data_IF_021875030438
#
_entry.id   IF_021875030438
#
_cell.length_a   1.000
_cell.length_b   1.000
_cell.length_c   1.000
_cell.angle_alpha   90.00
_cell.angle_beta   90.00
_cell.angle_gamma   90.00
#
_symmetry.space_group_name_H-M   'P 1'
#
loop_
_entity.id
_entity.type
_entity.pdbx_description
1 polymer ?
#
# COMPACT_ATOMS: atom_id res chain seq x y z
N UNK A 1 -8.81 -29.72 -21.03
CA UNK A 1 -8.55 -28.50 -21.65
C UNK A 1 -7.89 -28.84 -23.19
N UNK A 2 -6.90 -29.21 -23.41
CA UNK A 2 -6.19 -29.21 -24.51
C UNK A 2 -7.05 -29.58 -26.04
N UNK A 3 -7.66 -30.17 -25.55
CA UNK A 3 -8.97 -30.97 -26.71
C UNK A 3 -10.53 -30.25 -27.10
N UNK A 4 -10.23 -28.61 -26.02
CA UNK A 4 -11.37 -27.62 -26.62
C UNK A 4 -10.65 -27.39 -27.43
N UNK A 5 -12.23 -27.30 -28.49
CA UNK A 5 -12.02 -26.11 -29.97
C UNK A 5 -11.44 -24.83 -29.59
N UNK A 6 -9.95 -24.25 -30.22
CA UNK A 6 -9.62 -23.28 -29.87
C UNK A 6 -9.59 -22.22 -31.19
N UNK A 7 -10.28 -20.80 -31.43
CA UNK A 7 -10.45 -20.23 -32.60
C UNK A 7 -9.21 -19.26 -31.62
N UNK A 8 -7.87 -18.91 -32.69
CA UNK A 8 -6.77 -17.76 -32.61
C UNK A 8 -8.07 -16.45 -32.16
N UNK A 9 -8.37 -16.49 -30.85
CA UNK A 9 -9.18 -15.17 -30.32
C UNK A 9 -8.61 -14.13 -29.92
N UNK A 10 -8.33 -12.98 -29.55
CA UNK A 10 -7.47 -12.27 -28.93
C UNK A 10 -8.34 -11.71 -27.88
N UNK A 11 -8.22 -11.84 -26.78
CA UNK A 11 -9.15 -11.06 -26.42
C UNK A 11 -8.70 -9.64 -25.69
N UNK A 12 -9.85 -9.02 -26.15
CA UNK A 12 -9.90 -7.43 -25.42
C UNK A 12 -11.01 -7.20 -24.50
N UNK A 13 -10.53 -6.24 -23.82
CA UNK A 13 -11.39 -5.50 -22.98
C UNK A 13 -11.75 -4.23 -22.96
N UNK A 14 -13.16 -3.97 -22.76
CA UNK A 14 -14.00 -2.55 -22.87
C UNK A 14 -13.52 -1.54 -21.61
N UNK A 15 -12.53 -0.73 -21.62
CA UNK A 15 -12.23 0.05 -20.37
C UNK A 15 -13.98 1.37 -20.06
N UNK A 16 -14.71 0.63 -19.16
CA UNK A 16 -15.55 1.53 -18.63
C UNK A 16 -15.73 2.79 -18.17
N UNK A 17 -14.03 3.46 -18.69
CA UNK A 17 -14.05 4.72 -17.81
C UNK A 17 -14.28 4.86 -16.37
N UNK A 18 -14.43 3.65 -15.55
CA UNK A 18 -14.08 3.86 -14.05
C UNK A 18 -13.18 3.81 -13.50
N UNK A 19 -12.92 5.06 -13.14
CA UNK A 19 -11.41 5.58 -12.37
C UNK A 19 -11.65 5.60 -10.77
N UNK A 20 -10.42 6.38 -10.25
CA UNK A 20 -10.33 6.08 -8.67
C UNK A 20 -10.49 7.98 -9.03
N UNK A 21 -11.49 8.32 -7.93
CA UNK A 21 -11.92 9.46 -7.71
C UNK A 21 -10.46 10.47 -7.54
N UNK A 22 -10.59 11.70 -8.28
CA UNK A 22 -9.67 12.68 -8.27
C UNK A 22 -9.42 13.40 -7.77
N UNK A 23 -8.30 14.16 -6.74
CA UNK A 23 -8.27 14.82 -5.96
C UNK A 23 -8.37 14.53 -4.26
N UNK A 24 -8.61 15.66 -3.11
CA UNK A 24 -8.61 15.12 -1.90
C UNK A 24 -9.87 15.06 -1.43
N UNK A 25 -10.18 14.25 -1.15
CA UNK A 25 -11.60 13.78 -0.68
C UNK A 25 -11.69 13.02 1.18
N UNK A 26 -12.41 13.84 1.83
CA UNK A 26 -12.58 13.22 3.35
C UNK A 26 -14.03 13.33 3.44
N UNK A 27 -14.55 12.13 3.97
CA UNK A 27 -15.85 12.07 4.68
C UNK A 27 -15.55 11.14 6.10
N UNK A 28 -16.39 11.59 7.05
CA UNK A 28 -16.43 11.36 8.43
C UNK A 28 -17.74 10.67 8.57
N UNK A 29 -18.25 10.04 9.46
CA UNK A 29 -19.54 9.20 9.79
C UNK A 29 -19.73 8.96 10.83
N UNK A 30 -20.51 8.98 11.46
CA UNK A 30 -21.07 8.10 12.99
C UNK A 30 -21.74 6.96 12.48
N UNK A 31 -21.10 5.84 13.02
CA UNK A 31 -22.17 4.57 13.32
C UNK A 31 -21.83 3.36 15.13
N UNK A 32 -22.75 3.60 15.50
CA UNK A 32 -22.75 3.06 16.96
C UNK A 32 -22.11 1.71 16.89
N UNK A 33 -21.29 1.36 17.55
CA UNK A 33 -20.65 -0.31 17.67
C UNK A 33 -20.84 -0.47 19.08
N UNK A 34 -20.55 -1.69 19.81
CA UNK A 34 -20.89 -2.14 20.78
C UNK A 34 -19.30 -1.60 21.86
N UNK A 35 -18.10 -1.34 20.88
CA UNK A 35 -16.65 -0.34 21.41
C UNK A 35 -16.57 0.52 20.89
N UNK A 36 -16.81 2.02 21.50
CA UNK A 36 -15.76 2.87 20.89
C UNK A 36 -14.52 3.18 20.51
N UNK A 37 -14.84 3.07 19.05
CA UNK A 37 -13.93 3.49 18.04
C UNK A 37 -13.68 4.22 17.44
N UNK A 38 -12.49 4.42 16.74
CA UNK A 38 -12.62 4.95 15.07
C UNK A 38 -11.67 4.19 13.87
N UNK A 39 -12.10 3.76 13.19
CA UNK A 39 -11.74 2.83 11.82
C UNK A 39 -11.39 3.73 10.85
N UNK A 40 -10.24 4.18 9.98
CA UNK A 40 -9.69 4.81 9.63
C UNK A 40 -9.55 4.03 8.28
N UNK A 41 -9.69 4.39 7.11
CA UNK A 41 -9.04 4.31 6.04
C UNK A 41 -8.29 5.15 4.80
N UNK A 42 -7.33 5.65 4.71
CA UNK A 42 -6.57 6.50 3.79
C UNK A 42 -5.93 5.91 2.22
N UNK A 43 -6.11 6.45 1.56
CA UNK A 43 -5.92 5.85 0.32
C UNK A 43 -5.41 7.29 -0.80
N UNK A 44 -4.27 7.02 -1.15
CA UNK A 44 -3.33 7.82 -2.11
C UNK A 44 -3.60 7.13 -3.27
N UNK A 45 -3.61 7.22 -4.69
CA UNK A 45 -3.51 6.82 -5.78
C UNK A 45 -2.81 8.02 -6.96
N UNK A 46 -2.05 7.44 -7.69
CA UNK A 46 -1.40 7.77 -8.54
C UNK A 46 -1.50 6.88 -10.18
N UNK A 47 -1.08 7.56 -11.10
CA UNK A 47 -0.44 6.88 -12.26
C UNK A 47 0.92 6.46 -12.41
N UNK A 48 1.19 5.76 -12.45
CA UNK A 48 2.17 5.18 -12.30
C UNK A 48 2.96 3.66 -12.90
N UNK A 49 3.97 3.74 -13.35
CA UNK A 49 4.07 2.75 -14.64
C UNK A 49 4.05 1.23 -14.33
N UNK A 50 3.50 0.49 -15.01
CA UNK A 50 3.55 -0.83 -14.23
C UNK A 50 4.96 -1.56 -15.09
N UNK A 51 5.96 -1.81 -13.85
CA UNK A 51 7.36 -2.15 -14.04
C UNK A 51 7.14 -3.17 -12.59
N UNK A 52 8.08 -4.24 -12.57
CA UNK A 52 8.81 -5.16 -11.67
C UNK A 52 9.71 -3.69 -10.74
N UNK A 53 10.23 -2.62 -11.35
CA UNK A 53 11.06 -1.99 -10.43
C UNK A 53 10.08 -1.07 -9.38
N UNK A 54 8.78 -0.36 -9.97
CA UNK A 54 7.69 0.32 -9.46
C UNK A 54 6.97 -0.86 -8.53
N UNK A 55 6.57 -1.85 -9.17
CA UNK A 55 6.19 -2.71 -7.76
C UNK A 55 6.91 -2.79 -6.53
N UNK A 56 8.34 -3.09 -7.07
CA UNK A 56 9.09 -3.58 -6.05
C UNK A 56 8.96 -1.99 -5.29
N UNK A 57 9.39 -0.78 -5.39
CA UNK A 57 9.43 0.14 -4.87
C UNK A 57 8.33 0.62 -4.08
N UNK A 58 7.04 -0.08 -4.58
CA UNK A 58 5.60 0.53 -4.03
C UNK A 58 5.71 -0.63 -2.22
N UNK A 59 6.00 -1.77 -2.82
CA UNK A 59 5.64 -2.80 -1.79
C UNK A 59 7.19 -2.11 -0.44
N UNK A 60 8.17 -1.86 -1.00
CA UNK A 60 8.96 -1.65 -0.26
C UNK A 60 8.70 -0.46 0.54
N UNK A 61 8.07 0.83 -0.07
CA UNK A 61 7.51 2.19 0.87
C UNK A 61 6.77 1.79 1.51
N UNK A 62 5.74 0.88 1.59
CA UNK A 62 4.69 0.23 2.19
C UNK A 62 5.62 -0.40 3.70
N UNK A 63 6.39 -1.43 3.43
CA UNK A 63 6.70 -1.83 4.56
C UNK A 63 7.50 -0.62 5.52
N UNK A 64 8.49 0.42 5.32
CA UNK A 64 8.92 1.26 5.23
C UNK A 64 7.92 2.07 5.95
N UNK A 65 6.73 2.40 5.58
CA UNK A 65 5.77 3.10 5.98
C UNK A 65 5.31 1.85 7.33
N UNK A 66 4.95 0.93 7.58
CA UNK A 66 4.40 -0.01 8.02
C UNK A 66 5.39 0.49 9.61
N UNK A 67 6.74 -0.15 9.36
CA UNK A 67 8.06 -0.08 10.49
C UNK A 67 8.21 1.26 11.09
N UNK A 68 7.79 2.53 10.23
CA UNK A 68 7.98 3.81 10.84
C UNK A 68 6.54 3.94 11.66
N UNK A 69 5.37 3.58 11.07
CA UNK A 69 4.15 3.73 12.08
C UNK A 69 4.03 3.25 13.01
N UNK A 70 4.72 1.59 12.91
CA UNK A 70 4.62 0.67 14.10
C UNK A 70 5.36 1.47 15.44
N UNK A 71 6.43 2.18 15.03
CA UNK A 71 7.33 2.71 16.11
C UNK A 71 6.41 3.62 16.73
N UNK A 72 6.36 4.83 16.02
CA UNK A 72 5.77 5.88 16.10
C UNK A 72 4.34 5.49 16.83
N UNK A 73 2.92 5.00 16.41
CA UNK A 73 2.27 4.59 17.24
C UNK A 73 2.34 3.71 18.64
N UNK A 74 3.44 2.58 18.70
CA UNK A 74 3.63 2.79 19.92
C UNK A 74 4.75 3.80 20.87
N UNK A 75 5.14 4.54 20.52
CA UNK A 75 5.82 5.44 21.58
C UNK A 75 4.88 6.47 21.56
N UNK A 76 3.85 7.24 20.98
CA UNK A 76 3.19 8.16 21.42
C UNK A 76 1.78 7.47 22.38
N UNK A 77 1.35 6.22 21.77
CA UNK A 77 0.22 5.83 21.97
C UNK A 77 0.03 4.64 23.22
N UNK A 78 1.43 4.09 23.49
CA UNK A 78 1.41 2.85 24.61
C UNK A 78 1.29 1.89 23.66
N UNK A 79 0.61 1.70 22.73
CA UNK A 79 0.62 0.68 21.73
C UNK A 79 -0.27 -0.53 21.70
N UNK A 80 -1.94 0.23 21.51
CA UNK A 80 -2.75 -0.47 21.26
C UNK A 80 -3.16 -1.14 20.46
N UNK A 81 -2.82 -0.08 19.11
CA UNK A 81 -3.63 -0.09 17.76
C UNK A 81 -2.20 -0.43 17.08
N UNK A 82 -2.57 -1.89 15.46
CA UNK A 82 -1.66 -1.28 14.56
C UNK A 82 -1.94 -0.35 13.77
N UNK A 83 -0.96 0.07 12.57
CA UNK A 83 -1.32 0.65 11.28
C UNK A 83 -0.97 -0.62 10.39
N UNK A 84 -1.64 -0.71 9.69
CA UNK A 84 -1.37 -1.77 8.35
C UNK A 84 -1.38 -0.76 6.93
N UNK A 85 -0.15 -0.52 6.11
CA UNK A 85 -0.06 -0.65 5.34
C UNK A 85 -0.19 -1.83 4.11
N UNK A 86 -0.56 -1.54 2.79
CA UNK A 86 -0.57 -1.90 1.87
C UNK A 86 -0.06 -0.97 0.46
N UNK A 87 0.46 -1.17 -0.29
CA UNK A 87 0.46 -1.33 -1.75
C UNK A 87 0.04 -2.13 -2.75
N UNK A 88 -0.51 -1.83 -4.50
CA UNK A 88 -1.09 -2.05 -5.27
C UNK A 88 -0.71 -1.69 -6.63
N UNK A 89 0.16 -1.95 -7.54
CA UNK A 89 0.21 -1.72 -8.08
C UNK A 89 -0.70 -2.19 -9.86
N UNK A 90 -1.42 -1.99 -10.96
CA UNK A 90 -2.26 -2.54 -11.39
C UNK A 90 -1.80 -1.67 -13.34
N UNK A 91 -2.22 -2.77 -13.81
CA UNK A 91 -1.53 -2.87 -15.36
C UNK A 91 -2.70 -2.42 -16.09
N UNK A 92 -4.34 -2.39 -15.72
CA UNK A 92 -5.70 -2.64 -16.52
C UNK A 92 -6.25 -1.88 -16.14
N UNK A 93 -7.40 -1.22 -16.32
CA UNK A 93 -7.64 -0.47 -17.33
C UNK A 93 -6.18 0.49 -17.70
N UNK A 94 -5.90 1.02 -16.68
CA UNK A 94 -4.93 2.13 -16.38
C UNK A 94 -3.91 1.50 -16.08
N UNK A 95 -2.40 2.32 -15.94
CA UNK A 95 -1.07 1.89 -15.25
C UNK A 95 -1.59 2.64 -14.20
N UNK A 96 -1.53 1.83 -12.76
CA UNK A 96 -1.49 3.14 -11.63
C UNK A 96 -1.34 2.43 -10.27
N UNK A 97 -0.59 2.91 -9.31
CA UNK A 97 -0.59 2.38 -8.03
C UNK A 97 -1.49 3.20 -6.61
N UNK A 98 -1.68 2.15 -6.16
CA UNK A 98 -2.79 2.60 -4.86
C UNK A 98 -1.90 2.18 -3.75
N UNK A 99 -1.71 3.47 -2.91
CA UNK A 99 -1.26 3.04 -1.50
C UNK A 99 -2.02 3.09 -0.66
N UNK A 100 -2.55 2.23 0.70
CA UNK A 100 -4.03 1.85 1.20
C UNK A 100 -3.04 2.09 3.20
N UNK A 101 -3.50 2.93 3.70
CA UNK A 101 -3.26 3.08 5.41
C UNK A 101 -4.45 3.02 6.04
N UNK A 102 -4.57 1.74 6.70
CA UNK A 102 -5.69 1.64 7.86
C UNK A 102 -5.46 0.99 8.90
N UNK A 103 -6.08 1.84 9.88
CA UNK A 103 -5.80 2.10 11.28
C UNK A 103 -7.08 2.01 12.12
N UNK A 104 -6.69 1.44 13.34
CA UNK A 104 -8.38 1.30 14.20
C UNK A 104 -7.88 2.48 15.52
N UNK A 105 -8.51 3.17 16.22
CA UNK A 105 -8.09 3.85 17.28
C UNK A 105 -9.18 4.24 18.49
N UNK A 106 -9.11 4.77 19.58
CA UNK A 106 -10.10 5.41 20.54
C UNK A 106 -10.49 7.07 19.30
N UNK A 107 -11.35 7.21 19.53
CA UNK A 107 -12.18 8.48 19.10
C UNK A 107 -11.08 9.67 18.89
N UNK A 108 -11.37 9.53 20.91
CA UNK A 108 -10.25 11.09 21.26
C UNK A 108 -8.66 11.31 20.61
N UNK A 109 -8.24 9.99 19.94
CA UNK A 109 -7.10 9.80 19.55
C UNK A 109 -6.76 9.93 17.98
N UNK A 110 -7.68 10.01 17.31
CA UNK A 110 -7.78 9.64 16.21
C UNK A 110 -6.96 10.99 15.38
N UNK A 111 -7.51 12.14 15.15
CA UNK A 111 -6.52 13.36 14.90
C UNK A 111 -5.82 13.22 14.68
N UNK A 112 -5.03 13.03 16.19
CA UNK A 112 -3.15 13.29 16.48
C UNK A 112 -2.89 11.98 15.72
N UNK A 113 -3.34 10.80 15.46
CA UNK A 113 -2.57 9.42 14.70
C UNK A 113 -2.56 10.26 13.49
N UNK A 114 -4.16 10.42 12.71
CA UNK A 114 -4.10 10.97 11.46
C UNK A 114 -2.96 12.28 11.07
N UNK A 115 -2.49 12.86 11.98
CA UNK A 115 -1.84 13.64 12.06
C UNK A 115 -0.04 13.02 11.89
N UNK A 116 0.50 11.94 12.58
CA UNK A 116 1.62 11.08 12.61
C UNK A 116 1.36 10.86 11.09
N UNK A 117 0.67 10.23 10.63
CA UNK A 117 0.45 9.59 9.60
C UNK A 117 0.92 10.30 8.33
N UNK A 118 0.35 11.35 8.35
CA UNK A 118 0.56 12.04 7.50
C UNK A 118 1.93 13.07 7.54
N UNK A 119 2.13 13.37 8.53
CA UNK A 119 3.62 13.51 9.06
C UNK A 119 4.89 12.40 8.74
N UNK A 120 4.60 11.19 9.10
CA UNK A 120 5.98 10.58 8.25
C UNK A 120 5.39 9.87 6.60
N UNK A 121 4.35 10.08 6.37
CA UNK A 121 4.36 10.19 4.84
C UNK A 121 4.70 11.76 4.54
N UNK A 122 5.31 12.33 4.50
CA UNK A 122 5.75 14.17 4.20
C UNK A 122 6.96 13.58 4.14
N UNK A 123 7.43 13.22 5.80
CA UNK A 123 8.74 12.82 5.79
C UNK A 123 9.77 11.79 4.88
N UNK A 124 8.78 10.96 4.40
CA UNK A 124 9.62 9.80 3.47
C UNK A 124 9.55 10.62 2.08
N UNK A 125 8.51 11.56 1.78
CA UNK A 125 8.28 12.19 0.73
C UNK A 125 9.48 13.05 0.57
N UNK A 126 9.59 14.06 1.30
CA UNK A 126 10.92 15.05 1.27
C UNK A 126 12.19 14.59 1.59
N UNK A 127 12.48 13.60 2.66
CA UNK A 127 13.62 13.35 2.57
C UNK A 127 14.11 11.68 2.41
N UNK A 128 13.48 11.08 2.05
CA UNK A 128 13.49 9.28 2.53
C UNK A 128 13.47 9.24 3.72
N UNK A 129 13.66 7.43 4.06
CA UNK A 129 13.20 6.67 4.94
C UNK A 129 14.84 6.82 5.50
N UNK A 130 15.07 6.43 6.57
CA UNK A 130 16.91 6.16 7.20
C UNK A 130 17.09 4.86 6.11
N UNK A 131 18.44 5.09 6.63
CA UNK A 131 19.13 3.87 5.79
C UNK A 131 18.91 2.64 6.74
N UNK A 132 19.31 2.59 7.96
CA UNK A 132 18.46 1.60 8.63
C UNK A 132 17.78 0.73 8.43
N UNK A 133 16.27 1.62 7.81
CA UNK A 133 14.87 0.67 7.74
C UNK A 133 14.88 0.71 6.16
N UNK A 134 15.41 1.33 5.44
CA UNK A 134 15.34 0.46 4.18
C UNK A 134 16.59 -0.89 3.95
N UNK A 135 17.36 -0.40 4.79
CA UNK A 135 18.48 -1.90 4.87
C UNK A 135 17.98 -3.43 5.45
N UNK A 136 16.67 -3.33 6.72
CA UNK A 136 15.91 -3.98 7.12
C UNK A 136 14.82 -4.50 5.99
N UNK A 137 13.83 -3.96 5.50
CA UNK A 137 12.80 -3.71 4.50
C UNK A 137 13.78 -4.56 3.35
N UNK A 138 15.15 -4.44 2.84
CA UNK A 138 15.87 -5.24 1.76
C UNK A 138 15.79 -6.82 2.24
N UNK A 139 16.76 -6.55 3.41
CA UNK A 139 16.77 -7.92 3.94
C UNK A 139 15.64 -8.98 4.15
N UNK A 140 14.47 -8.63 4.52
CA UNK A 140 13.48 -9.14 4.97
C UNK A 140 12.77 -9.53 3.31
N UNK A 141 12.48 -8.81 2.48
CA UNK A 141 12.23 -8.80 1.28
C UNK A 141 13.35 -10.05 0.50
N UNK A 142 14.37 -9.99 0.75
CA UNK A 142 15.50 -10.88 0.02
C UNK A 142 15.17 -12.47 0.28
N UNK A 143 14.59 -12.48 1.90
CA UNK A 143 14.82 -13.35 2.63
C UNK A 143 13.65 -14.22 2.28
N UNK A 144 12.47 -13.07 2.33
CA UNK A 144 11.20 -13.42 1.93
C UNK A 144 11.19 -13.83 0.68
N UNK A 145 11.53 -13.67 -0.77
CA UNK A 145 11.82 -13.61 -1.66
C UNK A 145 12.55 -15.56 -1.86
N UNK A 146 13.19 -15.85 -1.04
CA UNK A 146 13.72 -16.80 -1.46
C UNK A 146 12.81 -18.59 -0.43
N UNK A 147 12.03 -17.85 0.66
CA UNK A 147 11.33 -18.65 1.31
C UNK A 147 10.33 -19.06 -0.35
N UNK A 148 10.02 -17.66 -0.47
CA UNK A 148 8.66 -18.00 -1.25
C UNK A 148 8.91 -18.55 -3.22
N UNK A 149 10.34 -18.64 -3.29
CA UNK A 149 10.75 -19.51 -4.77
C UNK A 149 10.30 -21.10 -4.18
N UNK A 150 10.12 -21.47 -2.92
CA UNK A 150 10.18 -22.89 -3.13
C UNK A 150 8.57 -23.21 -2.92
N UNK A 151 7.71 -22.64 -3.24
CA UNK A 151 6.17 -22.63 -2.50
C UNK A 151 5.41 -22.38 -4.15
N UNK A 152 4.84 -23.42 -3.96
CA UNK A 152 4.23 -23.71 -5.62
C UNK A 152 3.09 -22.56 -5.67
N UNK A 153 2.52 -22.32 -5.06
CA UNK A 153 1.61 -20.91 -4.71
C UNK A 153 1.99 -19.65 -5.35
N UNK A 154 3.51 -19.52 -5.32
CA UNK A 154 4.13 -18.18 -5.70
C UNK A 154 4.58 -18.67 -7.06
N UNK A 155 4.75 -19.97 -7.36
CA UNK A 155 5.31 -19.90 -8.89
C UNK A 155 4.12 -19.53 -10.03
N UNK A 156 2.78 -20.32 -8.79
CA UNK A 156 1.24 -20.40 -9.92
C UNK A 156 1.16 -18.96 -10.09
N UNK A 157 0.97 -17.71 -9.37
CA UNK A 157 0.98 -16.71 -9.11
C UNK A 157 1.65 -15.72 -10.06
N UNK A 158 3.34 -16.04 -10.03
CA UNK A 158 4.18 -15.29 -10.98
C UNK A 158 3.67 -15.57 -12.59
N UNK A 159 3.56 -16.76 -12.86
CA UNK A 159 2.96 -17.60 -14.14
C UNK A 159 1.88 -16.53 -14.66
N UNK A 160 0.59 -17.08 -13.39
CA UNK A 160 -0.59 -16.11 -13.88
C UNK A 160 -0.07 -14.33 -13.94
N UNK A 161 0.71 -13.97 -13.36
CA UNK A 161 1.21 -12.20 -13.27
C UNK A 161 1.68 -12.37 -14.70
N UNK A 162 2.28 -12.64 -15.25
CA UNK A 162 3.32 -12.63 -16.66
C UNK A 162 2.43 -13.05 -17.76
N UNK A 163 1.63 -14.02 -18.03
CA UNK A 163 1.23 -14.50 -18.47
C UNK A 163 -0.08 -13.29 -18.78
N UNK A 164 -0.96 -12.62 -17.92
CA UNK A 164 -1.66 -10.95 -17.99
C UNK A 164 -1.25 -10.48 -18.21
N UNK A 165 -0.01 -9.97 -17.65
CA UNK A 165 0.43 -8.83 -17.65
C UNK A 165 2.03 -8.25 -18.57
N UNK A 166 2.42 -9.34 -18.80
CA UNK A 166 3.87 -9.41 -19.27
C UNK A 166 4.75 -9.57 -18.14
N UNK A 167 4.73 -8.86 -17.37
CA UNK A 167 5.57 -8.72 -16.17
C UNK A 167 5.72 -9.83 -16.00
N UNK A 168 7.19 -10.46 -15.29
CA UNK A 168 8.13 -10.99 -15.04
C UNK A 168 8.46 -10.64 -13.60
N UNK A 169 7.51 -11.08 -12.44
CA UNK A 169 7.93 -10.97 -11.04
C UNK A 169 9.14 -11.84 -10.53
N UNK A 170 9.48 -12.52 -11.03
CA UNK A 170 11.02 -13.10 -10.33
C UNK A 170 12.34 -12.90 -11.00
N UNK A 171 12.43 -12.94 -12.50
CA UNK A 171 13.18 -12.00 -13.10
C UNK A 171 14.09 -11.36 -12.71
N UNK A 172 15.16 -10.74 -12.35
CA UNK A 172 15.72 -9.39 -11.83
C UNK A 172 15.59 -8.98 -10.87
N UNK A 173 14.53 -9.98 -9.74
CA UNK A 173 14.22 -9.41 -8.61
C UNK A 173 15.42 -9.08 -7.28
N UNK A 174 16.06 -9.38 -7.02
CA UNK A 174 17.05 -10.17 -5.99
C UNK A 174 18.02 -8.62 -6.68
N UNK A 175 18.39 -8.57 -8.02
CA UNK A 175 19.13 -7.42 -8.53
C UNK A 175 18.48 -5.98 -8.33
N UNK A 176 17.25 -5.89 -8.42
CA UNK A 176 16.21 -4.53 -8.35
C UNK A 176 16.58 -4.24 -6.55
N UNK A 177 16.20 -5.59 -5.72
CA UNK A 177 16.04 -5.02 -4.66
C UNK A 177 17.16 -4.41 -4.31
N UNK A 178 18.40 -5.14 -4.26
CA UNK A 178 19.76 -4.43 -3.94
C UNK A 178 20.19 -3.37 -4.38
N UNK A 179 19.61 -2.69 -5.33
CA UNK A 179 20.03 -1.43 -6.26
C UNK A 179 19.11 -0.55 -6.07
N UNK A 180 17.99 -0.62 -5.30
CA UNK A 180 17.09 0.43 -4.73
C UNK A 180 17.88 1.38 -3.27
N UNK A 181 17.49 3.03 -3.86
CA UNK A 181 18.35 3.75 -2.65
C UNK A 181 17.59 4.29 -2.20
N UNK A 182 17.49 4.89 -0.81
CA UNK A 182 16.83 6.05 -0.03
C UNK A 182 16.17 7.18 -1.16
N UNK A 183 17.18 7.84 -1.69
CA UNK A 183 16.89 8.56 -3.52
C UNK A 183 15.32 8.18 -3.56
N UNK A 184 15.65 6.52 -4.36
CA UNK A 184 14.46 6.26 -5.22
C UNK A 184 13.06 5.86 -4.29
N UNK A 185 12.85 5.47 -2.84
CA UNK A 185 11.99 5.63 -2.34
C UNK A 185 11.18 6.89 -1.94
N UNK A 186 12.22 8.19 -2.09
CA UNK A 186 12.05 9.53 -1.19
C UNK A 186 11.32 9.87 -3.06
N UNK A 187 11.65 9.58 -3.81
CA UNK A 187 11.03 10.09 -5.42
C UNK A 187 9.79 9.41 -5.41
N UNK A 188 9.61 8.23 -5.59
CA UNK A 188 8.69 7.26 -5.81
C UNK A 188 7.99 7.97 -4.83
N UNK A 189 7.81 7.97 -3.57
CA UNK A 189 6.77 8.65 -2.47
C UNK A 189 5.95 9.95 -3.08
N UNK A 190 7.38 10.82 -3.27
CA UNK A 190 6.95 12.23 -3.62
C UNK A 190 6.33 11.97 -5.02
N UNK A 191 6.57 11.47 -5.73
CA UNK A 191 6.13 11.67 -7.24
C UNK A 191 4.09 10.88 -7.05
N UNK A 192 4.19 9.55 -5.96
CA UNK A 192 2.19 9.70 -5.89
C UNK A 192 2.15 10.41 -5.01
N UNK A 193 2.48 11.35 -4.54
CA UNK A 193 2.11 12.34 -3.05
C UNK A 193 1.69 13.53 -3.62
N UNK A 194 2.30 13.78 -4.84
CA UNK A 194 2.20 15.06 -5.46
C UNK A 194 1.02 15.03 -6.26
N UNK A 195 0.45 14.20 -6.43
CA UNK A 195 -0.88 13.92 -7.72
C UNK A 195 -1.83 14.74 -7.05
N UNK A 196 -2.05 14.34 -5.74
CA UNK A 196 -3.10 14.63 -4.61
C UNK A 196 -4.93 14.22 -4.73
N UNK A 197 -4.14 12.73 -5.28
CA UNK A 197 -5.54 11.76 -5.51
C UNK A 197 -5.08 11.36 -3.86
N UNK A 198 -6.32 11.71 -2.93
CA UNK A 198 -6.26 11.29 -1.66
C UNK A 198 -7.86 10.95 -1.52
N UNK A 199 -7.84 10.49 -0.72
CA UNK A 199 -9.73 9.51 -0.16
C UNK A 199 -9.55 9.19 1.12
N UNK A 200 -9.84 9.93 2.35
CA UNK A 200 -9.49 9.87 4.23
C UNK A 200 -11.42 9.42 4.34
N UNK A 201 -11.35 7.96 4.58
CA UNK A 201 -12.65 7.79 5.53
C UNK A 201 -12.98 7.49 6.62
N UNK A 202 -13.49 7.59 7.49
CA UNK A 202 -13.39 7.93 8.77
C UNK A 202 -15.13 7.18 9.31
N UNK A 203 -14.98 5.89 10.12
CA UNK A 203 -16.15 5.94 11.33
C UNK A 203 -15.95 5.62 12.36
N UNK A 204 -16.59 6.20 13.00
CA UNK A 204 -16.75 6.84 14.46
C UNK A 204 -17.75 6.25 15.19
N UNK A 205 -17.32 5.27 15.42
CA UNK A 205 -18.46 4.57 17.07
C UNK A 205 -18.10 5.70 18.53
N UNK A 206 -18.85 6.55 18.67
CA UNK A 206 -18.61 7.87 20.16
C UNK A 206 -18.95 6.23 21.04
N UNK A 207 -18.34 6.98 22.42
CA UNK A 207 -18.03 6.25 23.60
C UNK A 207 -20.28 6.47 24.32
N UNK A 208 -20.16 5.29 24.60
CA UNK A 208 -21.73 5.17 24.78
C UNK A 208 -22.07 5.48 26.34
N UNK A 209 -22.47 7.20 26.52
CA UNK A 209 -22.72 7.50 27.89
C UNK A 209 -23.23 6.33 28.87
N UNK A 210 -21.88 6.25 30.34
CA UNK A 210 -22.48 4.83 30.77
C UNK A 210 -24.03 5.06 31.14
N UNK A 211 -25.00 4.14 31.14
CA UNK A 211 -26.36 3.94 31.89
C UNK A 211 -25.97 4.28 33.32
N UNK A 212 -26.28 5.18 33.66
CA UNK A 212 -26.88 5.42 34.87
C UNK A 212 -27.93 4.61 35.40
#
# INVERSE_FOLDING_TARGET
LGSLPAINRKETFKDNKVDMRQGIYKNEFVRKQETAKASNFVLLSGDCKYDLKNDILLDMTSQILDLVYTAKVREDEGGTYGVYVGGQLSKYPKEKALLQIIFETAPAKREKLMQIIFTELDNIAKAGPSEGDLNKVKEFMLKKHAEDLKENSYWLGSIDEYLFTGMNPIKDYEQIVNSITVKDIQKFTDDLFKQKNEIEVSMISPETPDKE
#
